data_IF_858971719990
#
_entry.id   IF_858971719990
#
_cell.length_a   1.000
_cell.length_b   1.000
_cell.length_c   1.000
_cell.angle_alpha   90.00
_cell.angle_beta   90.00
_cell.angle_gamma   90.00
#
_symmetry.space_group_name_H-M   'P 1'
#
loop_
_entity.id
_entity.type
_entity.pdbx_description
1 polymer ?
#
# COMPACT_ATOMS: atom_id res chain seq x y z
N UNK A 1 0.45 -0.88 13.39
CA UNK A 1 1.85 -0.80 13.69
C UNK A 1 1.19 -1.63 15.37
N UNK A 2 -0.05 -0.97 15.54
CA UNK A 2 0.03 -1.59 17.15
C UNK A 2 -0.23 -2.98 17.07
N UNK A 3 -1.09 -4.01 16.69
CA UNK A 3 -1.17 -5.16 16.39
C UNK A 3 0.26 -5.93 16.44
N UNK A 4 1.30 -5.63 15.41
CA UNK A 4 2.36 -6.09 15.78
C UNK A 4 3.28 -6.35 16.69
N UNK A 5 3.00 -4.93 17.21
CA UNK A 5 4.42 -4.77 18.43
C UNK A 5 3.66 -5.46 19.86
N UNK A 6 2.48 -5.87 19.66
CA UNK A 6 1.48 -6.54 20.88
C UNK A 6 1.56 -8.02 20.92
N UNK A 7 1.75 -8.19 19.47
CA UNK A 7 1.28 -10.15 19.30
C UNK A 7 3.19 -10.64 18.85
N UNK A 8 3.72 -9.76 18.13
CA UNK A 8 5.38 -10.59 17.54
C UNK A 8 4.68 -11.13 16.44
N UNK A 9 5.89 -10.66 15.69
CA UNK A 9 5.69 -11.40 13.93
C UNK A 9 5.23 -13.02 14.01
N UNK A 10 5.63 -13.74 14.88
CA UNK A 10 5.31 -14.92 15.02
C UNK A 10 3.96 -15.52 14.77
N UNK A 11 3.05 -14.59 15.09
CA UNK A 11 1.56 -15.00 15.74
C UNK A 11 0.80 -13.64 14.26
N UNK A 12 1.35 -13.61 13.37
CA UNK A 12 0.97 -12.79 12.38
C UNK A 12 0.53 -14.12 10.86
N UNK A 13 -0.47 -13.52 10.64
CA UNK A 13 -0.63 -14.76 8.87
C UNK A 13 -0.01 -14.11 8.16
N UNK A 14 0.32 -14.70 6.97
CA UNK A 14 0.86 -14.17 5.23
C UNK A 14 0.16 -13.16 5.18
N UNK A 15 -1.12 -13.02 5.37
CA UNK A 15 -1.76 -11.75 4.89
C UNK A 15 -1.89 -9.98 5.75
N UNK A 16 -1.24 -10.53 7.31
CA UNK A 16 -1.21 -9.33 8.16
C UNK A 16 0.13 -8.96 7.88
N UNK A 17 1.21 -10.10 7.36
CA UNK A 17 2.76 -9.74 7.12
C UNK A 17 2.72 -8.77 5.84
N UNK A 18 1.80 -8.85 4.63
CA UNK A 18 1.58 -7.93 3.65
C UNK A 18 0.92 -6.89 3.84
N UNK A 19 0.05 -6.54 4.69
CA UNK A 19 -0.11 -5.58 4.98
C UNK A 19 0.54 -4.70 6.13
N UNK A 20 1.46 -5.19 7.08
CA UNK A 20 2.44 -4.38 7.82
C UNK A 20 3.71 -3.79 6.33
N UNK A 21 4.08 -4.62 5.83
CA UNK A 21 5.26 -4.21 4.66
C UNK A 21 4.20 -3.29 4.24
N UNK A 22 3.64 -3.12 3.50
CA UNK A 22 2.27 -1.99 3.02
C UNK A 22 2.08 -0.69 3.85
N UNK A 23 2.09 -1.28 5.06
CA UNK A 23 2.07 0.30 5.66
C UNK A 23 3.79 1.08 5.97
N UNK A 24 4.35 -0.08 6.06
CA UNK A 24 5.59 0.36 6.04
C UNK A 24 6.26 0.98 4.75
N UNK A 25 5.78 0.60 3.64
CA UNK A 25 6.21 1.11 2.48
C UNK A 25 5.32 2.64 2.01
N UNK A 26 4.22 2.55 2.72
CA UNK A 26 3.28 3.80 2.63
C UNK A 26 3.73 4.91 3.44
N UNK A 27 4.06 4.82 4.48
CA UNK A 27 4.55 5.48 5.53
C UNK A 27 5.96 6.27 4.70
N UNK A 28 6.88 5.36 4.16
CA UNK A 28 7.99 5.77 3.43
C UNK A 28 7.52 6.77 2.14
N UNK A 29 7.24 5.93 1.26
CA UNK A 29 7.18 6.52 -0.41
C UNK A 29 6.06 7.67 -0.75
N UNK A 30 4.93 7.15 -0.01
CA UNK A 30 3.75 7.87 0.10
C UNK A 30 3.54 9.12 0.86
N UNK A 31 3.79 9.02 2.04
CA UNK A 31 3.76 10.12 3.26
C UNK A 31 4.68 10.97 2.99
N UNK A 32 5.63 9.92 2.83
CA UNK A 32 7.46 10.94 3.41
C UNK A 32 7.61 11.21 2.16
N UNK A 33 6.90 12.33 1.33
CA UNK A 33 7.63 12.75 -0.08
C UNK A 33 8.62 14.11 0.20
N UNK A 34 9.07 14.30 1.45
CA UNK A 34 10.07 15.14 1.88
C UNK A 34 9.84 16.85 1.72
N UNK A 35 10.88 17.45 2.30
CA UNK A 35 10.45 18.83 2.62
C UNK A 35 10.20 19.78 1.16
N UNK A 36 11.31 19.08 0.63
CA UNK A 36 12.00 19.54 -1.30
C UNK A 36 11.12 19.09 -2.17
N UNK A 37 10.10 18.33 -2.03
CA UNK A 37 9.56 17.41 -3.33
C UNK A 37 8.32 17.89 -3.69
N UNK A 38 7.82 18.51 -5.17
CA UNK A 38 6.33 18.70 -5.29
C UNK A 38 5.99 17.74 -6.50
N UNK A 39 5.12 17.34 -5.87
CA UNK A 39 4.78 16.08 -6.81
C UNK A 39 3.41 16.54 -7.14
N UNK A 40 3.28 15.99 -8.79
CA UNK A 40 1.67 16.08 -9.56
C UNK A 40 0.64 15.06 -8.48
N UNK A 41 -0.71 15.05 -9.19
CA UNK A 41 -1.15 14.58 -8.54
C UNK A 41 -1.24 12.83 -9.39
N UNK A 42 -0.63 12.83 -10.25
CA UNK A 42 -0.61 11.74 -11.55
C UNK A 42 0.44 10.97 -10.79
N UNK A 43 1.47 11.30 -10.35
CA UNK A 43 3.00 10.79 -9.73
C UNK A 43 2.42 10.02 -8.38
N UNK A 44 1.00 11.12 -8.11
CA UNK A 44 0.79 10.63 -6.33
C UNK A 44 0.18 9.36 -6.90
N UNK A 45 -1.01 9.50 -7.42
CA UNK A 45 -2.00 8.01 -7.86
C UNK A 45 -1.11 7.24 -8.55
N UNK A 46 0.06 7.34 -9.14
CA UNK A 46 0.83 5.88 -9.84
C UNK A 46 1.63 5.37 -8.84
N UNK A 47 2.14 6.16 -7.21
CA UNK A 47 2.62 5.90 -6.50
C UNK A 47 1.93 5.30 -5.42
N UNK A 48 0.58 5.83 -5.53
CA UNK A 48 -0.54 4.87 -4.57
C UNK A 48 -0.99 3.25 -5.01
N UNK A 49 -1.37 3.41 -6.46
CA UNK A 49 -1.37 2.27 -7.53
C UNK A 49 -0.12 0.80 -7.43
N UNK A 50 0.74 1.80 -7.31
CA UNK A 50 2.15 0.64 -6.91
C UNK A 50 2.04 -0.05 -5.69
N UNK A 51 1.97 0.58 -4.54
CA UNK A 51 1.78 0.55 -3.33
C UNK A 51 0.70 -0.76 -3.40
N UNK A 52 -0.61 -0.58 -3.38
CA UNK A 52 -1.98 -1.05 -3.01
C UNK A 52 -1.56 -2.18 -4.13
N UNK A 53 -0.82 -2.63 -4.99
CA UNK A 53 -0.28 -4.00 -5.64
C UNK A 53 0.17 -4.40 -4.43
N UNK A 54 1.16 -4.73 -3.84
CA UNK A 54 1.67 -5.61 -2.92
C UNK A 54 0.64 -6.48 -2.09
N UNK A 55 -0.70 -5.59 -2.12
CA UNK A 55 -1.67 -6.67 -1.57
C UNK A 55 -2.33 -7.20 -2.74
N UNK A 56 -3.09 -8.50 -2.32
CA UNK A 56 -3.78 -9.09 -3.26
C UNK A 56 -5.16 -8.55 -3.74
N UNK A 57 -5.65 -8.70 -4.70
CA UNK A 57 -6.53 -7.97 -5.75
C UNK A 57 -7.98 -8.41 -4.85
N UNK A 58 -8.04 -9.38 -4.34
CA UNK A 58 -9.05 -9.46 -3.10
C UNK A 58 -9.17 -8.84 -2.00
N UNK A 59 -8.33 -8.10 -1.57
CA UNK A 59 -8.13 -7.41 -0.13
C UNK A 59 -8.96 -5.95 -0.68
N UNK A 60 -9.04 -5.64 -1.64
CA UNK A 60 -8.82 -4.27 -2.55
C UNK A 60 -10.63 -3.79 -2.61
N UNK A 61 -11.53 -4.14 -1.77
CA UNK A 61 -13.04 -4.57 -1.58
C UNK A 61 -13.41 -2.79 -1.59
N UNK A 62 -13.09 -2.00 -1.47
CA UNK A 62 -13.23 -0.87 -1.16
C UNK A 62 -13.17 -0.30 -3.06
N UNK A 63 -12.18 -0.82 -3.58
CA UNK A 63 -12.34 -0.25 -5.15
C UNK A 63 -13.17 -1.07 -6.56
N UNK A 64 -13.50 0.03 -6.92
CA UNK A 64 -14.81 -0.38 -8.01
C UNK A 64 -13.59 -1.52 -9.09
N UNK A 65 -14.14 -2.56 -9.45
CA UNK A 65 -13.72 -3.51 -10.27
C UNK A 65 -13.05 -3.01 -11.66
N UNK A 66 -13.45 -2.40 -12.12
CA UNK A 66 -13.49 -1.53 -13.30
C UNK A 66 -11.96 -0.58 -13.07
N UNK A 67 -11.79 -0.39 -11.89
CA UNK A 67 -10.65 0.82 -11.57
C UNK A 67 -9.29 0.02 -11.47
N UNK A 68 -9.57 -1.15 -10.34
CA UNK A 68 -8.84 -2.64 -10.24
C UNK A 68 -8.36 -2.87 -11.92
N UNK A 69 -9.25 -2.99 -12.65
CA UNK A 69 -8.71 -3.38 -13.98
C UNK A 69 -8.12 -2.83 -15.23
N UNK A 70 -7.94 -1.47 -14.62
CA UNK A 70 -7.47 -0.57 -15.59
C UNK A 70 -5.89 -0.20 -14.70
N UNK A 71 -5.84 -0.12 -13.65
CA UNK A 71 -4.63 0.31 -12.65
C UNK A 71 -4.03 -0.86 -11.99
N UNK A 72 -4.68 -1.83 -11.33
CA UNK A 72 -3.85 -2.55 -10.54
C UNK A 72 -2.64 -3.56 -11.17
N UNK A 73 -1.55 -3.22 -11.02
CA UNK A 73 -0.41 -3.64 -11.01
C UNK A 73 0.24 -3.50 -12.37
N UNK A 74 -0.03 -2.12 -13.07
CA UNK A 74 0.07 -1.73 -14.54
C UNK A 74 1.75 -0.38 -14.30
N UNK A 75 1.69 -0.61 -12.99
CA UNK A 75 2.99 0.87 -12.80
C UNK A 75 4.51 -0.35 -12.98
#
# INVERSE_FOLDING_TARGET
KELMTILGEAALTEIDLKYAEFAEAFEKEYVSQGYNTDRSIEETLEIGWKLLSMLPRAELKRIDDKFLDMYYGKQ
#
